data_IF_352383208471
#
_entry.id   IF_352383208471
#
_cell.length_a   1.000
_cell.length_b   1.000
_cell.length_c   1.000
_cell.angle_alpha   90.00
_cell.angle_beta   90.00
_cell.angle_gamma   90.00
#
_symmetry.space_group_name_H-M   'P 1'
#
loop_
_entity.id
_entity.type
_entity.pdbx_description
1 polymer ?
#
# COMPACT_ATOMS: atom_id res chain seq x y z
N UNK A 1 -1.55 28.34 -9.78
CA UNK A 1 -1.99 26.99 -10.39
C UNK A 1 -3.01 26.74 -10.47
N UNK A 2 -4.00 26.51 -11.06
CA UNK A 2 -5.66 26.13 -11.24
C UNK A 2 -6.12 25.37 -10.58
N UNK A 3 -6.91 25.50 -9.67
CA UNK A 3 -7.48 24.12 -9.18
C UNK A 3 -8.15 22.96 -9.46
N UNK A 4 -7.61 22.12 -9.95
CA UNK A 4 -7.87 20.92 -10.18
C UNK A 4 -9.12 20.42 -9.48
N UNK A 5 -10.41 20.42 -9.79
CA UNK A 5 -11.70 20.31 -8.62
C UNK A 5 -11.45 18.61 -9.02
N UNK A 6 -11.98 17.85 -7.96
CA UNK A 6 -12.05 16.23 -7.96
C UNK A 6 -13.22 15.97 -8.79
N UNK A 7 -13.57 15.01 -9.44
CA UNK A 7 -14.77 14.43 -9.53
C UNK A 7 -15.99 13.96 -8.50
N UNK A 8 -16.75 13.87 -8.81
CA UNK A 8 -17.89 13.84 -7.87
C UNK A 8 -18.08 12.31 -7.99
N UNK A 9 -16.93 11.28 -7.78
CA UNK A 9 -16.96 9.66 -8.32
C UNK A 9 -16.65 9.21 -6.68
N UNK A 10 -17.28 7.50 -6.56
CA UNK A 10 -16.49 7.07 -5.18
C UNK A 10 -16.01 6.15 -5.66
N UNK A 11 -14.76 5.88 -4.97
CA UNK A 11 -14.27 4.53 -4.99
C UNK A 11 -15.25 3.01 -5.35
N UNK A 12 -14.80 2.40 -6.14
CA UNK A 12 -15.64 1.23 -5.75
C UNK A 12 -16.07 0.07 -5.04
N UNK A 13 -16.92 -0.62 -4.12
CA UNK A 13 -16.82 -0.94 -2.78
C UNK A 13 -15.40 -2.10 -3.05
N UNK A 14 -15.41 -3.10 -3.96
CA UNK A 14 -14.50 -4.16 -4.42
C UNK A 14 -13.27 -3.44 -4.07
N UNK A 15 -12.53 -2.51 -4.47
CA UNK A 15 -11.37 -1.99 -4.59
C UNK A 15 -11.31 -1.07 -3.48
N UNK A 16 -12.10 -0.76 -2.59
CA UNK A 16 -12.04 -0.06 -1.12
C UNK A 16 -11.83 -1.12 -0.28
N UNK A 17 -12.58 -2.67 -0.38
CA UNK A 17 -12.67 -3.52 0.49
C UNK A 17 -11.08 -3.91 0.13
N UNK A 18 -10.54 -4.15 -1.08
CA UNK A 18 -9.27 -4.90 -1.23
C UNK A 18 -8.35 -3.57 -0.86
N UNK A 19 -8.12 -2.70 -0.88
CA UNK A 19 -7.30 -1.32 -0.70
C UNK A 19 -7.45 -1.31 1.10
N UNK A 20 -8.45 -2.01 1.74
CA UNK A 20 -8.06 -1.74 3.09
C UNK A 20 -7.80 -3.08 3.75
N UNK A 21 -7.81 -4.73 3.49
CA UNK A 21 -7.13 -5.77 3.30
C UNK A 21 -5.76 -5.73 2.97
N UNK A 22 -4.93 -5.44 1.65
CA UNK A 22 -3.57 -4.87 1.32
C UNK A 22 -3.17 -3.84 2.52
N UNK A 23 -3.76 -2.88 2.52
CA UNK A 23 -3.24 -2.32 4.08
C UNK A 23 -3.17 -2.80 5.23
N UNK A 24 -3.76 -3.55 5.99
CA UNK A 24 -3.51 -4.64 6.85
C UNK A 24 -2.57 -5.84 6.21
N UNK A 25 -2.63 -6.20 5.44
CA UNK A 25 -1.36 -7.11 4.80
C UNK A 25 -0.11 -6.60 5.21
N UNK A 26 -0.05 -5.38 4.91
CA UNK A 26 1.47 -4.78 4.54
C UNK A 26 1.87 -3.90 5.88
N UNK A 27 1.01 -3.51 6.92
CA UNK A 27 1.10 -3.33 8.07
C UNK A 27 1.78 -4.52 8.92
N UNK A 28 1.02 -5.56 8.88
CA UNK A 28 1.60 -7.28 9.26
C UNK A 28 2.99 -7.82 8.98
N UNK A 29 2.97 -7.07 7.68
CA UNK A 29 4.02 -7.75 7.08
C UNK A 29 5.31 -6.80 7.56
N UNK A 30 5.35 -5.69 7.45
CA UNK A 30 6.27 -4.94 7.65
C UNK A 30 6.41 -4.65 9.88
N UNK A 31 5.24 -4.84 10.59
CA UNK A 31 5.48 -4.74 11.54
C UNK A 31 5.02 -3.37 12.01
N UNK A 32 4.46 -2.73 10.76
CA UNK A 32 5.15 -0.60 10.75
C UNK A 32 3.82 -0.32 12.01
N UNK A 33 4.35 0.35 13.02
CA UNK A 33 3.42 1.03 13.89
C UNK A 33 2.63 2.17 12.77
N UNK A 34 1.77 1.92 12.46
CA UNK A 34 1.02 2.94 11.76
C UNK A 34 -1.02 3.63 12.66
N UNK A 35 -0.84 4.54 12.50
CA UNK A 35 -2.20 4.92 12.87
C UNK A 35 -3.35 4.16 11.94
N UNK A 36 -4.47 3.83 12.50
CA UNK A 36 -5.99 3.74 11.94
C UNK A 36 -6.42 4.41 10.79
N UNK A 37 -6.98 4.16 9.75
CA UNK A 37 -7.04 4.86 8.77
C UNK A 37 -8.56 4.97 9.17
N UNK A 38 -9.28 6.62 8.71
CA UNK A 38 -10.83 7.07 9.01
C UNK A 38 -12.17 5.95 7.07
N UNK A 39 -12.02 5.20 7.62
CA UNK A 39 -13.12 4.43 6.51
C UNK A 39 -14.31 5.55 5.85
N UNK A 40 -14.76 6.48 6.29
CA UNK A 40 -15.94 7.09 5.90
C UNK A 40 -16.03 8.41 5.79
N UNK A 41 -14.36 8.29 4.90
CA UNK A 41 -14.19 9.64 4.19
C UNK A 41 -14.08 9.80 2.84
N UNK A 42 -14.68 10.57 2.02
CA UNK A 42 -14.60 10.68 0.78
C UNK A 42 -13.39 10.45 -0.52
N UNK A 43 -12.23 10.91 0.39
CA UNK A 43 -10.76 11.03 -0.20
C UNK A 43 -10.60 9.52 0.68
N UNK A 44 -10.74 7.98 0.70
CA UNK A 44 -9.96 7.41 1.39
C UNK A 44 -8.65 6.92 0.69
N UNK A 45 -8.86 6.93 -0.63
CA UNK A 45 -7.19 7.45 -1.23
C UNK A 45 -6.38 7.98 -0.61
N UNK A 46 -6.27 9.21 -0.42
CA UNK A 46 -5.63 10.20 0.13
C UNK A 46 -5.15 9.34 1.97
N UNK A 47 -6.34 9.41 2.59
CA UNK A 47 -6.07 8.47 3.88
C UNK A 47 -5.29 7.54 4.19
N UNK A 48 -5.47 6.49 3.08
CA UNK A 48 -4.56 5.44 3.43
C UNK A 48 -3.08 5.67 2.24
N UNK A 49 -3.10 6.43 1.56
CA UNK A 49 -1.96 6.98 0.97
C UNK A 49 -0.87 7.25 1.84
N UNK A 50 -1.68 8.57 3.19
CA UNK A 50 -1.07 9.31 4.16
C UNK A 50 -0.46 8.38 5.36
N UNK A 51 -0.76 7.30 5.26
CA UNK A 51 -0.10 6.59 6.02
C UNK A 51 0.99 5.75 6.00
N UNK A 52 1.58 5.55 4.75
CA UNK A 52 2.68 5.05 4.25
C UNK A 52 3.47 5.96 3.67
N UNK A 53 4.82 5.88 3.79
CA UNK A 53 5.90 6.93 2.79
C UNK A 53 6.23 6.12 2.20
N UNK A 54 5.17 6.58 0.94
CA UNK A 54 5.42 6.51 -0.43
C UNK A 54 6.40 7.17 -0.96
N UNK A 55 6.99 7.12 -2.45
CA UNK A 55 7.67 7.73 -3.04
C UNK A 55 7.38 8.94 -3.77
N UNK A 56 7.90 9.84 -3.81
CA UNK A 56 7.40 11.05 -4.20
C UNK A 56 6.62 11.27 -5.87
N UNK A 57 7.03 10.66 -6.21
CA UNK A 57 6.71 9.78 -7.61
C UNK A 57 5.70 9.43 -7.62
N UNK A 58 5.02 8.50 -6.61
CA UNK A 58 3.52 7.83 -6.63
C UNK A 58 2.89 8.93 -6.05
N UNK A 59 3.53 9.69 -4.92
CA UNK A 59 2.38 10.71 -4.31
C UNK A 59 2.10 11.59 -5.46
N UNK A 60 3.09 11.92 -6.23
CA UNK A 60 2.64 13.52 -7.24
C UNK A 60 1.26 12.19 -8.43
N UNK A 61 1.95 10.99 -8.75
CA UNK A 61 0.58 10.27 -9.53
C UNK A 61 -0.52 10.09 -9.27
N UNK A 62 -0.85 9.82 -7.37
CA UNK A 62 -2.22 9.81 -6.91
C UNK A 62 -2.84 11.62 -6.82
N UNK A 63 -1.46 12.70 -6.70
CA UNK A 63 -2.34 14.30 -6.80
C UNK A 63 -2.82 14.65 -7.96
N UNK A 64 -2.34 13.51 -9.74
CA UNK A 64 -2.71 14.22 -10.85
C UNK A 64 -3.87 13.13 -11.20
N UNK A 65 -4.17 12.71 -10.14
CA UNK A 65 -5.81 12.14 -10.51
C UNK A 65 -6.90 12.46 -9.78
N UNK A 66 -7.90 13.17 -10.75
CA UNK A 66 -8.82 13.35 -10.44
C UNK A 66 -10.19 12.69 -9.45
N UNK A 67 -10.27 11.26 -10.47
CA UNK A 67 -11.37 10.38 -9.70
C UNK A 67 -10.84 9.81 -8.88
N UNK A 68 -12.15 9.47 -7.44
CA UNK A 68 -11.85 9.11 -7.03
C UNK A 68 -11.09 7.38 -6.92
N UNK A 69 -12.23 7.32 -7.65
CA UNK A 69 -11.82 5.47 -8.39
C UNK A 69 -10.98 5.04 -9.02
N UNK A 70 -10.34 6.13 -9.55
CA UNK A 70 -9.16 5.73 -10.69
C UNK A 70 -7.77 6.00 -9.37
N UNK A 71 -7.93 6.91 -8.47
CA UNK A 71 -7.18 6.63 -7.19
C UNK A 71 -7.01 5.31 -6.64
N UNK A 72 -8.26 5.12 -6.41
CA UNK A 72 -8.57 4.16 -5.17
C UNK A 72 -7.63 2.61 -6.51
N UNK A 73 -7.90 2.89 -7.36
CA UNK A 73 -7.47 1.42 -8.02
C UNK A 73 -6.17 1.51 -8.28
N UNK A 74 -5.09 2.76 -8.78
CA UNK A 74 -3.96 2.63 -8.56
C UNK A 74 -3.22 2.74 -6.99
N UNK A 75 -4.04 2.71 -5.78
CA UNK A 75 -3.26 2.35 -4.39
C UNK A 75 -3.48 0.98 -4.53
N UNK A 76 -4.72 0.25 -5.11
CA UNK A 76 -4.61 -1.45 -4.63
C UNK A 76 -3.30 -1.53 -5.41
N UNK A 77 -3.34 -1.59 -6.63
CA UNK A 77 -2.07 -1.94 -7.62
C UNK A 77 -0.56 -1.50 -6.47
N UNK A 78 -0.34 -0.68 -6.24
CA UNK A 78 0.35 0.18 -5.29
C UNK A 78 0.89 -0.87 -4.06
N UNK A 79 0.15 -1.01 -3.48
CA UNK A 79 -0.05 -1.80 -2.33
C UNK A 79 -0.36 -3.31 -2.52
N UNK A 80 -0.33 -3.68 -3.60
CA UNK A 80 -0.57 -4.81 -3.94
C UNK A 80 1.22 -5.52 -4.20
N UNK A 81 1.81 -4.66 -4.68
CA UNK A 81 3.03 -4.95 -5.08
C UNK A 81 4.13 -4.47 -3.81
N UNK A 82 3.93 -3.69 -3.30
CA UNK A 82 4.71 -3.47 -2.00
C UNK A 82 4.37 -4.78 -1.05
N UNK A 83 3.26 -5.29 -0.97
CA UNK A 83 3.05 -6.30 -0.04
C UNK A 83 3.73 -7.70 -0.73
N UNK A 84 3.57 -7.98 -2.10
CA UNK A 84 4.38 -8.99 -2.43
C UNK A 84 6.38 -8.77 -2.94
N UNK A 85 6.11 -7.33 -2.94
CA UNK A 85 7.72 -7.02 -2.46
C UNK A 85 8.53 -7.63 -1.54
N UNK A 86 7.81 -7.25 -0.01
CA UNK A 86 7.89 -7.71 1.03
C UNK A 86 7.88 -8.92 1.57
N UNK A 87 6.90 -9.37 0.89
CA UNK A 87 6.79 -10.83 1.21
C UNK A 87 8.26 -11.60 1.14
N UNK A 88 7.98 -11.24 -0.44
CA UNK A 88 9.36 -11.97 -0.79
C UNK A 88 11.09 -12.35 -0.58
N UNK A 89 11.11 -10.80 -0.20
CA UNK A 89 12.33 -10.78 0.55
C UNK A 89 12.59 -10.92 2.15
N UNK A 90 11.20 -10.87 2.79
CA UNK A 90 11.18 -12.61 4.02
C UNK A 90 11.70 -13.23 3.60
N UNK A 91 10.48 -14.04 2.62
CA UNK A 91 11.48 -15.50 1.87
C UNK A 91 13.13 -15.52 1.72
N UNK A 92 13.38 -14.76 0.67
CA UNK A 92 14.71 -14.69 0.70
C UNK A 92 16.15 -14.74 2.09
N UNK A 93 15.04 -13.75 3.14
CA UNK A 93 16.23 -13.55 4.14
C UNK A 93 15.91 -15.09 5.53
N UNK A 94 14.85 -15.76 5.30
CA UNK A 94 14.03 -17.20 5.85
C UNK A 94 15.40 -18.01 5.32
N UNK A 95 15.41 -18.08 4.06
CA UNK A 95 16.50 -19.66 3.13
C UNK A 95 17.79 -19.15 3.83
N UNK A 96 18.05 -17.34 3.50
CA UNK A 96 19.80 -17.55 3.91
C UNK A 96 19.99 -17.81 5.64
N UNK A 97 19.02 -17.51 6.39
CA UNK A 97 19.15 -17.73 7.69
C UNK A 97 19.43 -19.07 8.04
N UNK A 98 18.50 -20.25 7.18
CA UNK A 98 18.44 -21.45 7.39
C UNK A 98 19.60 -22.31 6.32
N UNK A 99 20.55 -21.11 5.59
CA UNK A 99 21.41 -21.69 4.76
C UNK A 99 22.76 -21.68 5.24
N UNK A 100 22.46 -20.63 6.29
CA UNK A 100 23.88 -20.09 7.03
C UNK A 100 23.97 -20.76 8.84
N UNK A 101 23.25 -22.00 8.91
CA UNK A 101 23.04 -22.60 10.04
C UNK A 101 23.88 -24.29 9.79
N UNK A 102 24.29 -24.06 7.99
CA UNK A 102 24.88 -25.86 8.16
C UNK A 102 26.49 -25.28 8.75
N UNK A 103 26.58 -26.28 9.65
CA UNK A 103 28.36 -26.75 10.79
C UNK A 103 28.93 -27.55 9.11
N UNK A 104 30.49 -26.43 8.79
CA UNK A 104 31.24 -27.12 8.20
C UNK A 104 31.91 -28.46 8.71
N UNK A 105 31.61 -28.35 10.49
CA UNK A 105 32.17 -29.62 10.90
C UNK A 105 31.51 -30.01 11.60
N UNK A 106 31.04 -31.90 11.20
CA UNK A 106 30.31 -32.76 12.24
C UNK A 106 30.77 -33.78 11.42
#
# INVERSE_FOLDING_TARGET
VEEIADEADGADQADTERALELYHELVELTGAVVEEPRIDVPQLSFELAGRFELAAELKQRLLQLTSERMRMKLLVELLAGAAAAVAREQEIAERAQRNGKVDPRG
#
